data_IF_271910350208
#
_entry.id   IF_271910350208
#
_cell.length_a   1.000
_cell.length_b   1.000
_cell.length_c   1.000
_cell.angle_alpha   90.00
_cell.angle_beta   90.00
_cell.angle_gamma   90.00
#
_symmetry.space_group_name_H-M   'P 1'
#
loop_
_entity.id
_entity.type
_entity.pdbx_description
1 polymer ?
#
# COMPACT_ATOMS: atom_id res chain seq x y z
N UNK A 1 -8.39 12.23 19.90
CA UNK A 1 -8.22 12.47 18.68
C UNK A 1 -7.69 11.37 18.44
N UNK A 2 -8.18 10.27 16.87
CA UNK A 2 -7.65 9.04 16.48
C UNK A 2 -6.63 9.41 15.91
N UNK A 3 -5.44 8.55 16.22
CA UNK A 3 -4.18 8.72 15.49
C UNK A 3 -4.04 8.75 13.70
N UNK A 4 -4.96 7.93 13.16
CA UNK A 4 -4.94 7.78 11.95
C UNK A 4 -5.29 9.45 11.17
N UNK A 5 -6.52 10.07 12.51
CA UNK A 5 -6.59 11.58 11.75
C UNK A 5 -5.32 12.48 11.78
N UNK A 6 -4.91 12.03 12.73
CA UNK A 6 -3.31 12.98 12.83
C UNK A 6 -2.44 12.54 11.57
N UNK A 7 -2.26 11.23 11.42
CA UNK A 7 -1.26 11.25 10.44
C UNK A 7 -1.83 11.51 9.14
N UNK A 8 -3.02 11.56 9.09
CA UNK A 8 -3.94 11.94 7.59
C UNK A 8 -3.55 13.71 7.55
N UNK A 9 -3.74 14.44 7.99
CA UNK A 9 -3.40 15.24 8.38
C UNK A 9 -1.92 16.33 7.67
N UNK A 10 -1.19 15.64 8.64
CA UNK A 10 0.17 15.44 8.19
C UNK A 10 0.51 15.28 6.95
N UNK A 11 0.50 14.40 5.89
CA UNK A 11 0.15 14.13 4.92
C UNK A 11 -0.17 15.03 3.47
N UNK A 12 -1.72 15.49 4.29
CA UNK A 12 -1.88 16.24 3.08
C UNK A 12 -1.05 17.78 3.37
N UNK A 13 -0.77 18.12 4.50
CA UNK A 13 -0.26 19.70 4.63
C UNK A 13 1.45 19.37 3.94
N UNK A 14 2.31 18.34 4.19
CA UNK A 14 3.07 17.95 3.61
C UNK A 14 3.13 18.26 2.48
N UNK A 15 2.44 17.58 1.62
CA UNK A 15 2.13 17.69 0.17
C UNK A 15 1.65 18.77 -0.26
N UNK A 16 0.68 20.01 0.32
CA UNK A 16 0.39 20.90 -0.45
C UNK A 16 1.60 21.98 -0.04
N UNK A 17 2.78 21.52 0.89
CA UNK A 17 3.79 22.40 1.05
C UNK A 17 5.23 22.06 0.17
N UNK A 18 5.34 20.81 -0.05
CA UNK A 18 5.99 20.17 -0.91
C UNK A 18 5.66 20.68 -2.36
N UNK A 19 4.45 20.97 -3.17
CA UNK A 19 4.10 20.93 -4.39
C UNK A 19 4.35 22.57 -4.50
N UNK A 20 4.67 23.59 -3.61
CA UNK A 20 4.09 24.46 -3.49
C UNK A 20 5.33 25.36 -4.81
N UNK A 21 4.50 25.84 -5.93
CA UNK A 21 5.74 26.50 -6.90
C UNK A 21 6.40 27.04 -6.78
N UNK A 22 6.15 28.06 -5.73
CA UNK A 22 7.29 29.06 -5.16
C UNK A 22 7.74 28.78 -3.64
N UNK A 23 9.23 28.99 -3.22
CA UNK A 23 9.49 29.26 -2.06
C UNK A 23 8.96 30.31 -1.51
N UNK A 24 7.85 29.67 -0.11
CA UNK A 24 7.31 30.74 0.63
C UNK A 24 7.61 32.16 1.32
N UNK A 25 7.34 33.50 0.71
CA UNK A 25 8.31 34.47 0.59
C UNK A 25 8.27 35.11 2.16
N UNK A 26 9.24 35.97 2.80
CA UNK A 26 9.39 35.99 4.30
C UNK A 26 7.98 37.15 5.07
N UNK A 27 7.94 37.20 4.02
CA UNK A 27 7.11 38.60 5.03
C UNK A 27 5.11 38.08 4.80
N UNK A 28 4.87 37.17 4.11
CA UNK A 28 3.38 36.50 4.45
C UNK A 28 3.06 35.35 4.56
N UNK A 29 4.31 34.47 5.51
CA UNK A 29 4.17 32.89 5.33
C UNK A 29 2.71 32.59 6.46
N UNK A 30 2.42 32.97 7.15
CA UNK A 30 0.99 32.50 8.19
C UNK A 30 -0.06 32.70 7.11
N UNK A 31 -0.41 33.87 6.37
CA UNK A 31 -1.76 34.22 5.48
C UNK A 31 -1.55 33.36 3.77
N UNK A 32 0.12 32.59 3.29
CA UNK A 32 -0.04 31.96 2.33
C UNK A 32 -0.39 30.68 2.49
N UNK A 33 0.32 29.87 3.95
CA UNK A 33 0.38 28.71 4.42
C UNK A 33 -1.48 28.39 4.75
N UNK A 34 -1.69 29.11 5.36
CA UNK A 34 -3.38 29.29 5.36
C UNK A 34 -4.02 28.70 4.56
N UNK A 35 -3.50 29.03 3.50
CA UNK A 35 -4.19 29.08 1.82
C UNK A 35 -4.46 27.77 1.49
N UNK A 36 -3.02 27.14 1.75
CA UNK A 36 -3.13 25.63 1.05
C UNK A 36 -3.92 24.77 1.38
N UNK A 37 -4.36 23.89 0.88
CA UNK A 37 -5.10 22.96 0.75
C UNK A 37 -4.63 21.89 1.92
N UNK A 38 -5.48 21.92 3.30
CA UNK A 38 -5.35 20.93 4.74
C UNK A 38 -4.73 21.73 5.43
N UNK A 39 -4.06 22.79 5.19
CA UNK A 39 -3.20 23.87 6.06
C UNK A 39 -3.93 24.53 6.98
N UNK A 40 -4.65 25.39 7.07
CA UNK A 40 -5.92 26.25 8.29
C UNK A 40 -4.58 27.02 8.99
N UNK A 41 -5.24 27.74 9.83
CA UNK A 41 -4.43 28.99 10.96
C UNK A 41 -3.94 27.76 11.44
N UNK A 42 -4.22 27.00 12.10
CA UNK A 42 -3.12 26.36 13.07
C UNK A 42 -1.40 25.48 12.33
N UNK A 43 -1.77 25.43 11.45
CA UNK A 43 -0.15 24.90 10.80
C UNK A 43 0.54 25.88 10.35
N UNK A 44 -0.04 27.11 9.33
CA UNK A 44 0.63 28.64 9.36
C UNK A 44 1.41 29.13 10.71
N UNK A 45 0.88 28.79 11.82
CA UNK A 45 0.82 29.57 12.86
C UNK A 45 2.32 28.65 13.19
N UNK A 46 2.20 26.85 13.09
CA UNK A 46 3.72 26.33 13.49
C UNK A 46 4.37 26.16 12.75
N UNK A 47 4.12 27.36 10.79
CA UNK A 47 5.04 26.87 10.06
C UNK A 47 5.81 28.62 10.52
N UNK A 48 5.07 29.34 10.73
CA UNK A 48 5.61 30.64 11.49
C UNK A 48 6.52 30.36 12.20
N UNK A 49 6.36 29.63 13.89
CA UNK A 49 6.69 29.03 14.66
C UNK A 49 8.20 28.59 14.10
N UNK A 50 8.38 27.83 13.47
CA UNK A 50 9.11 26.76 12.91
C UNK A 50 10.74 27.82 12.22
N UNK A 51 9.64 28.74 11.65
CA UNK A 51 10.72 30.11 10.42
C UNK A 51 11.16 30.92 11.42
N UNK A 52 11.05 31.11 12.60
CA UNK A 52 11.28 31.69 13.24
C UNK A 52 12.49 31.50 14.18
N UNK A 53 12.15 30.14 14.64
CA UNK A 53 12.66 29.75 16.07
C UNK A 53 13.78 27.96 15.15
N UNK A 54 13.25 28.02 13.94
CA UNK A 54 14.18 26.47 13.39
C UNK A 54 13.45 25.91 14.50
N UNK A 55 12.36 25.23 15.38
CA UNK A 55 11.90 24.15 15.80
C UNK A 55 9.98 24.50 15.73
N UNK A 56 9.75 23.43 16.10
CA UNK A 56 8.24 23.53 16.63
C UNK A 56 7.58 22.86 18.07
N UNK A 57 7.40 23.48 19.32
CA UNK A 57 7.47 23.56 20.32
C UNK A 57 6.66 22.33 20.69
N UNK A 58 5.71 22.44 19.87
CA UNK A 58 4.28 21.03 20.08
C UNK A 58 4.89 19.98 19.44
N UNK A 59 5.91 19.46 18.00
CA UNK A 59 6.68 18.68 17.94
C UNK A 59 7.59 18.12 19.25
N UNK A 60 7.77 18.92 19.80
CA UNK A 60 9.26 18.69 20.72
C UNK A 60 8.71 17.70 21.98
N UNK A 61 7.77 18.40 22.36
CA UNK A 61 6.57 17.99 23.74
C UNK A 61 6.06 17.17 23.15
N UNK A 62 5.66 16.10 22.03
CA UNK A 62 5.15 14.95 21.49
C UNK A 62 6.51 14.32 21.28
N UNK A 63 7.67 14.83 21.17
CA UNK A 63 8.34 14.05 21.07
C UNK A 63 9.32 13.13 22.56
N UNK A 64 8.60 13.71 23.09
CA UNK A 64 9.21 13.65 24.49
C UNK A 64 7.78 13.11 25.40
N UNK A 65 6.65 13.10 24.64
CA UNK A 65 6.06 12.20 25.53
C UNK A 65 6.08 10.49 25.73
N UNK A 66 6.52 9.89 26.61
CA UNK A 66 6.58 8.39 26.72
C UNK A 66 5.50 7.85 26.44
N UNK A 67 4.23 8.07 26.64
CA UNK A 67 2.81 7.60 26.25
C UNK A 67 3.00 7.35 24.78
N UNK A 68 3.46 8.53 23.63
CA UNK A 68 3.36 8.58 22.51
C UNK A 68 4.23 7.96 22.02
N UNK A 69 5.58 7.99 22.43
CA UNK A 69 6.31 6.76 22.14
C UNK A 69 6.40 5.41 22.02
N UNK A 70 5.62 4.84 23.68
CA UNK A 70 4.80 3.59 23.54
C UNK A 70 4.13 3.17 22.27
N UNK A 71 3.18 4.02 22.51
CA UNK A 71 2.04 3.83 21.76
C UNK A 71 2.42 3.59 20.45
N UNK A 72 3.35 4.25 19.88
CA UNK A 72 3.96 4.04 18.15
C UNK A 72 4.71 2.97 18.27
N UNK A 73 5.64 2.67 19.09
CA UNK A 73 5.83 1.08 19.51
C UNK A 73 5.38 0.50 18.68
N UNK A 74 4.12 -0.01 19.86
CA UNK A 74 3.43 -1.09 19.53
C UNK A 74 2.82 -0.83 18.24
N UNK A 75 2.63 0.39 17.90
CA UNK A 75 1.91 0.46 16.49
C UNK A 75 2.85 0.26 14.97
N UNK A 76 4.28 0.15 15.33
CA UNK A 76 4.78 -0.25 14.35
C UNK A 76 4.88 -1.55 14.07
N UNK A 77 4.62 -2.39 15.16
CA UNK A 77 4.63 -4.11 15.26
C UNK A 77 3.48 -4.44 13.90
N UNK A 78 3.91 -5.09 13.14
CA UNK A 78 2.87 -5.85 12.33
C UNK A 78 2.13 -6.72 12.65
N UNK A 79 0.56 -5.84 11.69
CA UNK A 79 -0.61 -6.96 12.66
C UNK A 79 -1.01 -5.88 14.14
N UNK A 80 -0.46 -4.70 14.81
CA UNK A 80 -1.29 -3.78 15.77
C UNK A 80 -1.63 -2.92 14.96
N UNK A 81 -2.98 -2.56 15.09
CA UNK A 81 -3.21 -1.31 14.55
C UNK A 81 -3.89 -0.62 16.18
N UNK A 82 -3.98 0.90 15.86
CA UNK A 82 -3.79 1.80 17.02
C UNK A 82 -5.10 1.31 18.17
N UNK A 83 -5.92 0.53 17.76
CA UNK A 83 -7.06 -0.04 19.36
C UNK A 83 -6.15 -0.92 20.08
N UNK A 84 -5.53 -1.95 19.03
CA UNK A 84 -4.56 -2.85 19.97
C UNK A 84 -3.17 -2.15 20.18
N UNK A 85 -2.79 -1.24 19.70
CA UNK A 85 -1.28 -0.06 20.25
C UNK A 85 -2.37 -0.22 21.89
N UNK A 86 -3.29 0.42 21.99
CA UNK A 86 -3.93 1.43 23.17
C UNK A 86 -4.53 0.25 23.65
N UNK A 87 -4.94 -0.93 23.56
CA UNK A 87 -4.91 -2.09 24.62
C UNK A 87 -3.54 -2.47 25.09
N UNK A 88 -2.68 -2.42 24.52
CA UNK A 88 -1.25 -3.17 25.05
C UNK A 88 -0.82 -2.16 26.02
N UNK A 89 -1.09 -0.41 25.90
CA UNK A 89 -0.56 0.34 26.53
C UNK A 89 -1.42 0.38 28.24
N UNK A 90 -2.59 -0.09 27.72
CA UNK A 90 -3.50 0.11 29.03
C UNK A 90 -3.44 -1.20 29.85
N UNK A 91 -3.20 -2.39 29.15
CA UNK A 91 -2.37 -3.50 29.97
C UNK A 91 -0.84 -2.83 30.95
N UNK A 92 -1.01 -2.08 30.75
CA UNK A 92 0.76 -1.52 31.41
C UNK A 92 1.66 -2.17 30.91
N UNK A 93 1.81 -2.47 29.74
CA UNK A 93 2.77 -2.49 28.45
C UNK A 93 3.35 -1.68 27.98
N UNK A 94 5.10 -1.33 28.05
CA UNK A 94 5.70 -0.38 27.85
C UNK A 94 6.64 -0.51 26.53
N UNK A 95 7.00 -2.01 26.47
CA UNK A 95 8.08 -2.28 24.97
C UNK A 95 7.76 -3.56 24.30
N UNK A 96 8.43 -4.07 23.80
CA UNK A 96 8.49 -5.29 22.72
C UNK A 96 8.33 -6.58 23.85
N UNK A 97 9.42 -6.37 25.29
CA UNK A 97 9.64 -7.66 25.69
C UNK A 97 8.53 -7.72 26.52
N UNK A 98 7.55 -7.08 26.90
CA UNK A 98 6.23 -6.77 27.87
C UNK A 98 5.33 -7.49 26.69
N UNK A 99 5.33 -7.77 25.57
CA UNK A 99 4.45 -7.70 24.98
C UNK A 99 4.53 -9.35 24.60
N UNK A 100 6.15 -9.81 25.01
CA UNK A 100 6.31 -10.90 24.67
C UNK A 100 6.27 -12.09 25.84
N UNK A 101 6.41 -11.83 27.19
CA UNK A 101 6.43 -11.73 28.51
C UNK A 101 4.96 -11.58 29.12
N UNK A 102 4.16 -10.69 28.40
CA UNK A 102 2.80 -11.00 29.51
C UNK A 102 1.80 -11.22 28.31
N UNK A 103 2.19 -11.01 27.00
CA UNK A 103 0.83 -10.90 26.46
C UNK A 103 0.87 -11.73 24.88
N UNK A 104 1.96 -12.73 24.77
CA UNK A 104 2.13 -13.63 23.58
C UNK A 104 0.65 -14.52 23.03
N UNK A 105 0.47 -15.40 24.03
CA UNK A 105 -1.09 -16.16 24.08
C UNK A 105 -2.29 -15.45 23.68
N UNK A 106 -1.95 -14.19 23.57
CA UNK A 106 -3.44 -13.12 23.57
C UNK A 106 -3.10 -12.86 22.10
N UNK A 107 -1.81 -12.78 21.04
CA UNK A 107 -1.32 -12.53 20.16
C UNK A 107 -1.98 -13.09 18.88
N UNK A 108 -2.79 -12.79 17.96
CA UNK A 108 -2.95 -13.27 16.71
C UNK A 108 -1.51 -13.75 16.35
N UNK A 109 -1.39 -14.74 15.47
CA UNK A 109 -0.39 -15.54 14.76
C UNK A 109 0.20 -14.09 13.72
N UNK A 110 -0.46 -13.71 12.83
CA UNK A 110 -0.06 -12.49 11.83
C UNK A 110 1.31 -11.37 13.20
N UNK A 111 0.83 -10.88 14.39
CA UNK A 111 1.08 -9.67 15.66
C UNK A 111 2.32 -11.02 15.93
N UNK A 112 2.49 -12.38 16.52
CA UNK A 112 3.51 -12.77 16.79
C UNK A 112 4.57 -12.79 15.83
N UNK A 113 4.08 -13.13 14.12
CA UNK A 113 5.53 -13.02 13.25
C UNK A 113 5.72 -11.14 13.53
N UNK A 114 4.83 -10.63 13.56
CA UNK A 114 5.56 -9.26 13.53
C UNK A 114 6.03 -8.71 14.89
N UNK A 115 6.05 -9.18 15.75
CA UNK A 115 6.92 -9.12 16.96
C UNK A 115 8.04 -9.75 16.79
N UNK A 116 8.27 -11.08 16.61
CA UNK A 116 9.34 -11.99 16.49
C UNK A 116 10.67 -11.09 15.33
N UNK A 117 9.46 -10.80 14.48
CA UNK A 117 10.77 -10.09 12.77
C UNK A 117 10.68 -8.73 13.63
N UNK A 118 10.00 -8.43 14.39
CA UNK A 118 10.15 -6.79 14.92
C UNK A 118 11.67 -5.88 13.80
N UNK A 119 12.11 -5.72 14.29
CA UNK A 119 13.55 -5.34 14.24
C UNK A 119 14.14 -5.79 12.44
N UNK A 120 14.18 -6.48 11.76
CA UNK A 120 14.10 -7.16 10.53
C UNK A 120 13.08 -6.11 9.70
N UNK A 121 11.52 -6.48 9.97
CA UNK A 121 10.93 -5.83 9.40
C UNK A 121 10.79 -4.21 9.43
N UNK A 122 11.38 -3.88 10.62
CA UNK A 122 11.87 -1.88 10.52
C UNK A 122 12.71 -1.43 9.17
N UNK A 123 13.50 -2.43 8.74
CA UNK A 123 14.51 -2.35 8.14
C UNK A 123 13.89 -1.88 6.81
N UNK A 124 14.63 -1.03 6.20
CA UNK A 124 14.36 -0.42 4.50
C UNK A 124 15.18 -1.16 4.08
N UNK A 125 14.12 -1.78 2.74
CA UNK A 125 14.71 -2.47 1.42
C UNK A 125 15.15 -1.86 0.41
N UNK A 126 16.31 -1.66 0.20
CA UNK A 126 17.39 -0.87 -1.35
C UNK A 126 16.35 -1.98 -2.15
N UNK A 127 16.56 -0.47 -3.40
CA UNK A 127 15.85 -0.73 -4.68
C UNK A 127 16.39 -2.03 -5.77
N UNK A 128 17.69 -2.18 -5.51
CA UNK A 128 17.97 -3.54 -5.93
C UNK A 128 17.82 -5.06 -5.32
N UNK A 129 17.60 -4.48 -3.75
CA UNK A 129 16.83 -6.07 -3.42
C UNK A 129 15.62 -6.61 -3.75
N UNK A 130 14.64 -5.17 -4.09
CA UNK A 130 13.40 -5.24 -4.08
C UNK A 130 13.33 -5.49 -5.65
N UNK A 131 13.98 -4.98 -6.76
CA UNK A 131 14.28 -5.79 -7.77
C UNK A 131 14.52 -7.28 -7.98
N UNK A 132 15.26 -8.08 -7.10
CA UNK A 132 15.27 -8.84 -6.84
C UNK A 132 14.73 -10.18 -6.76
N UNK A 133 14.03 -9.62 -5.57
CA UNK A 133 12.76 -10.16 -4.84
C UNK A 133 11.64 -10.08 -5.80
N UNK A 134 11.59 -9.32 -6.69
CA UNK A 134 10.67 -9.13 -7.75
C UNK A 134 10.94 -10.13 -9.00
N UNK A 135 11.79 -9.94 -9.36
CA UNK A 135 12.60 -11.08 -10.62
C UNK A 135 12.29 -12.41 -9.78
N UNK A 136 12.90 -12.56 -8.75
CA UNK A 136 12.45 -14.38 -8.18
C UNK A 136 10.79 -14.81 -8.25
N UNK A 137 10.32 -13.50 -7.80
CA UNK A 137 8.49 -13.88 -8.05
C UNK A 137 7.91 -14.41 -9.22
N UNK A 138 8.69 -13.23 -10.22
CA UNK A 138 8.37 -13.27 -11.98
C UNK A 138 8.53 -14.79 -12.22
N UNK A 139 9.54 -15.27 -11.40
CA UNK A 139 10.07 -16.26 -12.67
C UNK A 139 9.36 -17.40 -12.12
N UNK A 140 8.95 -17.70 -10.92
CA UNK A 140 8.36 -18.71 -10.03
C UNK A 140 6.90 -18.77 -10.49
N UNK A 141 6.34 -17.62 -11.06
CA UNK A 141 5.04 -16.98 -11.18
C UNK A 141 4.95 -17.57 -12.65
N UNK A 142 5.78 -17.93 -13.65
CA UNK A 142 6.26 -18.30 -15.45
C UNK A 142 6.48 -19.96 -14.98
N UNK A 143 7.07 -20.24 -13.87
CA UNK A 143 7.08 -21.84 -14.20
C UNK A 143 6.01 -22.64 -13.30
N UNK A 144 5.10 -21.94 -12.56
CA UNK A 144 3.86 -22.11 -12.14
C UNK A 144 2.96 -22.25 -12.95
N UNK A 145 2.77 -21.89 -13.98
CA UNK A 145 1.95 -21.62 -15.18
C UNK A 145 2.78 -21.76 -16.38
N UNK A 146 2.74 -22.90 -16.48
CA UNK A 146 3.35 -23.07 -18.55
C UNK A 146 1.74 -22.74 -19.63
N UNK A 147 2.00 -22.16 -20.25
CA UNK A 147 3.76 -21.77 -21.29
C UNK A 147 3.94 -20.74 -20.37
N UNK A 148 3.86 -19.96 -19.68
CA UNK A 148 4.38 -18.81 -18.88
C UNK A 148 3.69 -17.76 -19.14
N UNK A 149 4.22 -16.51 -19.21
CA UNK A 149 3.41 -15.57 -19.89
C UNK A 149 2.90 -14.50 -18.82
N UNK A 150 3.13 -14.69 -17.89
CA UNK A 150 2.57 -13.45 -16.91
C UNK A 150 3.19 -12.04 -16.82
N UNK A 151 2.93 -10.71 -16.63
CA UNK A 151 3.42 -9.82 -16.76
C UNK A 151 3.47 -9.48 -15.36
N UNK A 152 4.49 -8.54 -15.11
CA UNK A 152 4.60 -8.13 -13.41
C UNK A 152 4.65 -6.41 -13.18
N UNK A 153 4.54 -5.79 -12.39
CA UNK A 153 4.40 -4.41 -12.64
C UNK A 153 4.68 -4.08 -10.65
N UNK A 154 6.21 -3.51 -10.17
CA UNK A 154 6.54 -3.58 -8.94
C UNK A 154 6.02 -1.79 -8.84
N UNK A 155 5.34 -1.89 -7.74
CA UNK A 155 4.06 -0.72 -7.42
C UNK A 155 4.90 -0.22 -6.01
N UNK A 156 3.85 0.31 -4.97
CA UNK A 156 3.94 0.91 -4.05
C UNK A 156 5.06 1.41 -4.03
N UNK A 157 5.70 1.77 -2.66
CA UNK A 157 7.19 3.12 -2.87
C UNK A 157 7.95 3.01 -3.94
N UNK A 158 8.29 1.75 -4.28
CA UNK A 158 9.49 1.51 -5.24
C UNK A 158 9.64 2.59 -6.56
N UNK A 159 7.77 2.08 -6.93
CA UNK A 159 7.80 2.74 -8.38
C UNK A 159 7.58 4.54 -8.63
N UNK A 160 6.82 4.98 -6.90
CA UNK A 160 7.11 6.24 -7.00
C UNK A 160 8.54 6.80 -6.73
N UNK A 161 9.24 6.19 -6.76
CA UNK A 161 11.11 6.50 -6.91
C UNK A 161 11.94 6.69 -5.39
N UNK A 162 11.09 6.14 -4.52
CA UNK A 162 11.52 6.18 -3.23
C UNK A 162 13.12 5.68 -3.15
N UNK A 163 14.09 5.43 -2.63
CA UNK A 163 15.38 5.04 -2.57
C UNK A 163 15.28 3.54 -1.68
N UNK A 164 14.77 3.81 -0.87
CA UNK A 164 14.13 2.26 0.13
C UNK A 164 13.15 2.01 0.05
N UNK A 165 12.58 0.96 0.15
CA UNK A 165 11.07 0.44 0.56
C UNK A 165 10.52 -0.21 1.64
N UNK A 166 9.58 0.21 2.70
CA UNK A 166 9.70 -0.76 3.86
C UNK A 166 8.78 -2.01 3.33
N UNK A 167 8.49 -2.20 2.16
CA UNK A 167 7.72 -3.54 1.56
C UNK A 167 7.80 -3.69 0.57
N UNK A 168 7.73 -4.89 -0.71
CA UNK A 168 8.08 -5.04 -1.99
C UNK A 168 6.65 -5.40 -2.43
N UNK A 169 5.94 -4.41 -3.15
CA UNK A 169 4.64 -4.71 -3.82
C UNK A 169 4.52 -4.78 -4.85
N UNK A 170 4.20 -6.34 -5.72
CA UNK A 170 4.38 -6.60 -7.04
C UNK A 170 2.85 -6.97 -7.86
N UNK A 171 2.39 -5.96 -8.75
CA UNK A 171 0.86 -7.01 -8.96
C UNK A 171 1.36 -8.02 -10.45
N UNK A 172 1.07 -8.78 -10.58
CA UNK A 172 1.13 -10.14 -11.55
C UNK A 172 -0.73 -9.64 -12.58
N UNK A 173 -0.41 -10.15 -13.39
CA UNK A 173 -1.52 -10.08 -14.31
C UNK A 173 -0.92 -11.11 -15.61
N UNK A 174 -2.09 -11.89 -16.56
CA UNK A 174 -1.79 -12.87 -17.12
C UNK A 174 -3.12 -12.30 -18.57
N UNK A 175 -2.91 -12.41 -19.49
CA UNK A 175 -3.42 -11.86 -20.91
C UNK A 175 -4.71 -13.08 -20.82
N UNK A 176 -4.72 -14.34 -20.57
CA UNK A 176 -5.12 -15.17 -20.50
C UNK A 176 -5.94 -15.05 -18.90
N UNK A 177 -6.89 -14.80 -18.88
CA UNK A 177 -7.48 -13.96 -17.13
C UNK A 177 -8.09 -16.13 -16.55
N UNK A 178 -7.97 -16.87 -17.00
CA UNK A 178 -8.14 -18.06 -16.58
C UNK A 178 -6.54 -18.58 -15.62
N UNK A 179 -5.52 -18.22 -16.08
CA UNK A 179 -4.54 -17.95 -15.71
C UNK A 179 -4.27 -17.75 -14.48
N UNK A 180 -5.12 -16.19 -14.24
CA UNK A 180 -4.90 -16.03 -12.93
C UNK A 180 -5.96 -16.53 -11.94
N UNK A 181 -6.84 -17.39 -12.73
CA UNK A 181 -7.45 -18.19 -11.78
C UNK A 181 -6.88 -18.82 -9.89
N UNK A 182 -7.22 -18.82 -9.15
CA UNK A 182 -6.54 -19.42 -7.80
C UNK A 182 -5.30 -19.03 -7.67
N UNK A 183 -4.23 -18.13 -8.66
CA UNK A 183 -3.28 -18.15 -9.24
C UNK A 183 -3.02 -18.02 -8.03
N UNK A 184 -2.60 -16.73 -6.96
CA UNK A 184 -1.62 -15.95 -5.87
C UNK A 184 -1.75 -17.60 -4.57
N UNK A 185 -2.68 -18.32 -4.27
CA UNK A 185 -2.11 -19.30 -3.86
C UNK A 185 -1.34 -20.67 -4.16
N UNK A 186 -1.53 -20.59 -5.40
CA UNK A 186 -0.38 -21.73 -6.05
C UNK A 186 1.39 -21.38 -6.35
N UNK A 187 0.82 -19.83 -6.23
CA UNK A 187 2.22 -19.04 -6.23
C UNK A 187 3.17 -19.14 -4.54
N UNK A 188 2.21 -18.49 -3.52
CA UNK A 188 2.96 -18.55 -2.53
C UNK A 188 3.17 -20.03 -2.02
N UNK A 189 2.34 -21.38 -2.83
CA UNK A 189 2.44 -22.54 -1.89
C UNK A 189 4.56 -23.08 -2.93
N UNK A 190 4.46 -22.50 -4.20
CA UNK A 190 5.44 -22.68 -4.43
C UNK A 190 6.76 -22.01 -4.15
N UNK A 191 6.70 -20.88 -3.92
CA UNK A 191 7.91 -19.82 -3.26
C UNK A 191 8.48 -19.95 -1.56
N UNK A 192 6.81 -20.45 -0.70
CA UNK A 192 7.22 -21.75 0.65
C UNK A 192 7.89 -22.92 0.01
N UNK A 193 7.74 -23.64 -1.16
CA UNK A 193 8.03 -24.54 -1.45
C UNK A 193 9.71 -24.15 -1.37
N UNK A 194 10.41 -23.19 -2.32
CA UNK A 194 11.44 -22.69 -2.80
C UNK A 194 12.27 -22.11 -1.64
N UNK A 195 11.78 -22.02 -0.18
CA UNK A 195 12.38 -21.85 0.81
C UNK A 195 12.33 -20.13 0.80
N UNK A 196 11.89 -19.04 -0.11
CA UNK A 196 11.53 -18.13 -0.17
C UNK A 196 10.43 -17.59 0.80
N UNK A 197 9.18 -17.89 0.82
CA UNK A 197 8.08 -17.76 1.74
C UNK A 197 8.63 -18.02 3.52
N UNK A 198 8.57 -17.65 4.51
CA UNK A 198 8.78 -18.23 5.58
C UNK A 198 7.55 -18.04 6.45
N UNK A 199 6.52 -17.49 5.88
CA UNK A 199 5.58 -17.08 6.79
C UNK A 199 4.42 -16.53 5.60
N UNK A 200 3.25 -16.70 5.86
CA UNK A 200 2.08 -16.29 5.29
C UNK A 200 1.04 -15.48 5.91
N UNK A 201 1.01 -14.17 6.16
CA UNK A 201 0.72 -13.16 6.52
C UNK A 201 -0.87 -13.45 6.72
N UNK A 202 -1.28 -13.39 5.16
CA UNK A 202 -2.51 -12.83 5.10
C UNK A 202 -2.95 -13.65 3.77
N UNK A 203 -3.99 -14.31 3.50
CA UNK A 203 -4.21 -14.99 1.85
C UNK A 203 -5.73 -14.39 1.82
N UNK A 204 -5.59 -13.77 0.73
CA UNK A 204 -7.13 -13.42 -0.08
C UNK A 204 -7.38 -13.79 -1.55
N UNK A 205 -8.15 -14.92 -1.65
CA UNK A 205 -9.12 -15.44 -2.67
C UNK A 205 -10.01 -14.88 -3.63
N UNK A 206 -10.46 -13.83 -2.72
CA UNK A 206 -12.03 -13.44 -3.46
C UNK A 206 -12.47 -12.95 -4.33
N UNK A 207 -11.48 -12.81 -5.41
CA UNK A 207 -11.57 -12.11 -6.81
C UNK A 207 -11.86 -13.45 -7.61
N UNK A 208 -11.21 -14.59 -7.24
CA UNK A 208 -11.12 -15.99 -7.96
C UNK A 208 -12.05 -16.93 -7.27
N UNK A 209 -12.63 -16.63 -6.18
CA UNK A 209 -13.90 -17.21 -5.48
C UNK A 209 -15.38 -17.08 -6.24
N UNK A 210 -15.00 -15.07 -6.95
CA UNK A 210 -16.20 -14.45 -7.67
C UNK A 210 -16.46 -15.10 -9.09
N UNK A 211 -15.20 -15.78 -9.22
CA UNK A 211 -15.30 -16.15 -10.84
C UNK A 211 -13.96 -14.65 -11.93
N UNK A 212 -13.61 -14.43 -11.18
CA UNK A 212 -13.12 -13.27 -11.45
C UNK A 212 -13.45 -11.85 -12.52
N UNK A 213 -15.18 -11.87 -11.77
CA UNK A 213 -15.91 -11.07 -12.51
C UNK A 213 -16.37 -9.81 -11.33
N UNK A 214 -16.11 -8.11 -11.86
CA UNK A 214 -16.04 -7.10 -11.37
C UNK A 214 -17.46 -7.10 -10.91
N UNK A 215 -17.15 -6.93 -9.39
CA UNK A 215 -18.83 -6.86 -8.21
C UNK A 215 -19.02 -5.70 -8.52
N UNK A 216 -20.99 -5.61 -8.93
CA UNK A 216 -21.50 -4.09 -8.68
C UNK A 216 -21.88 -4.03 -7.12
N UNK A 217 -21.57 -2.94 -6.81
CA UNK A 217 -21.81 -2.26 -5.80
C UNK A 217 -22.88 -2.14 -5.52
N UNK A 218 -23.84 -2.10 -6.46
CA UNK A 218 -25.23 -1.90 -6.01
C UNK A 218 -26.25 -3.34 -5.82
N UNK A 219 -25.21 -4.34 -5.69
CA UNK A 219 -26.39 -5.64 -6.17
C UNK A 219 -27.19 -5.94 -4.45
N UNK A 220 -28.14 -6.91 -4.04
CA UNK A 220 -28.50 -7.45 -3.56
C UNK A 220 -27.85 -8.39 -2.56
N UNK A 221 -26.72 -8.71 -2.61
CA UNK A 221 -26.40 -9.20 -1.73
C UNK A 221 -25.47 -8.89 -0.73
N UNK A 222 -25.11 -9.62 0.30
CA UNK A 222 -24.51 -8.85 1.69
C UNK A 222 -23.12 -9.08 1.74
N UNK A 223 -22.66 -9.18 0.36
CA UNK A 223 -20.90 -9.15 0.07
C UNK A 223 -20.83 -7.57 -0.92
N UNK A 224 -22.12 -6.66 -1.39
CA UNK A 224 -21.79 -5.70 -2.39
C UNK A 224 -21.03 -4.52 -1.73
N UNK A 225 -20.02 -4.35 -1.86
CA UNK A 225 -19.74 -2.52 -1.33
C UNK A 225 -19.02 -3.00 0.09
N UNK A 226 -18.42 -3.89 0.53
CA UNK A 226 -17.82 -3.80 1.62
C UNK A 226 -15.90 -3.99 1.73
N UNK A 227 -15.59 -3.81 0.37
CA UNK A 227 -13.85 -3.07 0.17
C UNK A 227 -13.40 -2.57 -0.67
N UNK A 228 -12.15 -1.38 -0.31
CA UNK A 228 -11.91 -0.95 -1.40
C UNK A 228 -11.03 -1.65 -2.68
N UNK A 229 -10.09 -3.43 -2.37
CA UNK A 229 -9.66 -4.29 -2.79
C UNK A 229 -9.82 -5.20 -2.60
N UNK A 230 -10.56 -5.58 -3.78
CA UNK A 230 -11.34 -6.93 -4.08
C UNK A 230 -9.91 -8.52 -4.59
N UNK A 231 -8.94 -8.02 -5.10
CA UNK A 231 -7.58 -8.57 -5.49
C UNK A 231 -7.48 -9.40 -5.12
N UNK A 232 -7.25 -10.90 -5.60
CA UNK A 232 -6.36 -11.79 -5.08
C UNK A 232 -4.78 -11.28 -4.61
N UNK A 233 -4.44 -11.25 -2.95
CA UNK A 233 -3.42 -11.23 -2.81
C UNK A 233 -2.79 -12.11 -1.62
N UNK A 234 -1.79 -11.79 -1.12
CA UNK A 234 -0.93 -12.47 -0.25
C UNK A 234 0.05 -11.69 0.53
N UNK A 235 -0.31 -11.67 1.47
CA UNK A 235 1.07 -10.38 2.75
C UNK A 235 1.89 -11.51 2.85
N UNK A 236 2.97 -12.11 2.45
CA UNK A 236 4.13 -12.71 3.05
C UNK A 236 5.24 -11.93 3.18
N UNK A 237 6.41 -13.16 4.21
CA UNK A 237 7.75 -12.77 4.99
C UNK A 237 8.46 -13.65 3.90
N UNK A 238 9.18 -12.75 3.43
CA UNK A 238 10.56 -13.03 2.28
C UNK A 238 11.73 -13.88 3.32
N UNK A 239 12.37 -14.00 2.68
CA UNK A 239 13.89 -14.28 2.99
C UNK A 239 14.76 -15.10 2.25
N UNK A 240 15.71 -14.53 1.32
CA UNK A 240 16.35 -15.37 0.45
C UNK A 240 16.99 -16.48 1.14
N UNK A 241 16.83 -17.26 0.53
CA UNK A 241 17.39 -18.88 1.29
C UNK A 241 18.58 -19.10 0.62
N UNK A 242 19.40 -18.16 0.29
CA UNK A 242 21.01 -18.47 -0.49
C UNK A 242 21.64 -17.74 0.78
N UNK A 243 22.66 -18.27 1.37
CA UNK A 243 23.63 -17.65 1.77
C UNK A 243 24.71 -18.58 1.71
N UNK A 244 26.30 -18.13 2.07
CA UNK A 244 27.54 -18.36 1.39
C UNK A 244 28.41 -18.28 2.79
N UNK A 245 27.76 -18.20 3.80
CA UNK A 245 28.93 -18.30 5.39
C UNK A 245 28.34 -19.57 6.06
N UNK A 246 29.11 -20.25 6.90
CA UNK A 246 29.51 -21.33 7.92
C UNK A 246 28.45 -20.75 8.93
N UNK A 247 27.85 -19.51 8.87
CA UNK A 247 26.67 -19.33 9.95
C UNK A 247 25.85 -20.59 10.10
N UNK A 248 25.63 -20.95 11.04
CA UNK A 248 24.18 -21.96 11.48
C UNK A 248 23.00 -21.48 11.04
N UNK A 249 22.66 -20.36 11.13
CA UNK A 249 21.23 -19.81 10.86
C UNK A 249 21.80 -18.49 8.94
N UNK A 250 20.32 -18.66 8.90
CA UNK A 250 20.27 -17.77 7.78
C UNK A 250 20.37 -16.08 8.39
N UNK A 251 21.51 -15.46 7.54
CA UNK A 251 21.85 -14.38 7.86
C UNK A 251 20.94 -12.91 7.10
N UNK A 252 20.29 -13.52 5.97
CA UNK A 252 19.47 -12.71 5.53
C UNK A 252 18.32 -11.92 6.09
N UNK A 253 17.97 -10.67 5.89
CA UNK A 253 16.44 -10.11 6.88
C UNK A 253 15.36 -11.10 6.19
N UNK A 254 14.42 -10.76 7.11
CA UNK A 254 12.97 -11.17 7.15
C UNK A 254 12.61 -9.54 6.08
N UNK A 255 11.91 -10.02 5.03
CA UNK A 255 11.26 -8.62 4.57
C UNK A 255 9.63 -9.08 4.20
N UNK A 256 8.74 -7.74 4.27
CA UNK A 256 7.50 -7.90 3.75
C UNK A 256 7.27 -8.11 1.98
N UNK A 257 6.82 -8.99 1.96
CA UNK A 257 6.37 -8.71 0.19
C UNK A 257 4.61 -9.16 -0.30
N UNK A 258 3.95 -7.85 -0.83
CA UNK A 258 2.93 -8.03 -1.07
C UNK A 258 2.52 -8.55 -2.44
N UNK A 259 2.21 -9.73 -2.81
CA UNK A 259 1.44 -9.99 -3.96
C UNK A 259 0.24 -10.21 -4.40
N UNK A 260 0.12 -9.37 -5.15
CA UNK A 260 -1.67 -9.08 -5.74
C UNK A 260 -1.28 -9.73 -7.56
N UNK A 261 -2.80 -10.37 -7.25
CA UNK A 261 -3.03 -11.04 -8.73
C UNK A 261 -4.37 -10.43 -9.04
N UNK A 262 -4.49 -9.47 -10.46
CA UNK A 262 -5.51 -8.99 -11.10
C UNK A 262 -5.42 -9.26 -12.19
N UNK A 263 -6.72 -9.84 -12.68
CA UNK A 263 -7.79 -10.17 -13.80
C UNK A 263 -7.39 -9.33 -14.90
N UNK A 264 -6.59 -9.47 -16.19
CA UNK A 264 -6.12 -8.43 -17.91
C UNK A 264 -6.94 -7.06 -17.50
N UNK A 265 -8.42 -7.59 -17.79
CA UNK A 265 -9.10 -6.40 -17.77
C UNK A 265 -9.58 -5.29 -16.41
N UNK A 266 -8.60 -5.47 -15.38
CA UNK A 266 -9.02 -4.67 -14.87
C UNK A 266 -7.15 -4.37 -14.03
N UNK A 267 -6.63 -4.40 -14.78
CA UNK A 267 -4.54 -4.88 -14.60
C UNK A 267 -4.25 -3.62 -14.05
N UNK A 268 -4.61 -2.52 -15.34
CA UNK A 268 -4.15 -1.05 -15.08
C UNK A 268 -5.08 -0.25 -13.83
N UNK A 269 -6.35 -0.75 -13.82
CA UNK A 269 -6.85 0.09 -12.25
C UNK A 269 -6.30 -0.68 -10.66
N UNK A 270 -5.47 -1.75 -11.26
CA UNK A 270 -4.69 -2.83 -9.98
C UNK A 270 -3.55 -1.70 -9.70
N UNK A 271 -2.54 -1.18 -11.26
CA UNK A 271 -1.00 -1.02 -11.01
C UNK A 271 -1.27 0.96 -10.63
N UNK A 272 -2.79 1.00 -11.21
CA UNK A 272 -2.88 2.52 -10.62
C UNK A 272 -3.32 2.63 -8.66
N UNK A 273 -3.90 1.94 -8.72
CA UNK A 273 -4.10 1.57 -7.29
C UNK A 273 -3.20 1.61 -6.07
N UNK A 274 -2.15 0.28 -6.48
CA UNK A 274 -1.20 -0.28 -5.98
C UNK A 274 -0.18 0.99 -5.83
N UNK A 275 0.27 1.35 -6.97
CA UNK A 275 1.06 2.44 -7.34
C UNK A 275 1.25 3.63 -6.53
N UNK A 276 -0.17 4.24 -6.46
CA UNK A 276 -0.67 5.86 -5.71
C UNK A 276 -0.60 6.02 -4.18
N UNK A 277 -0.08 6.92 -3.57
CA UNK A 277 -0.20 7.53 -2.62
C UNK A 277 -1.38 7.46 -2.00
N UNK A 278 -1.56 7.38 -0.84
CA UNK A 278 -3.05 7.41 0.12
C UNK A 278 -3.76 8.67 -0.16
N UNK A 279 -3.54 9.61 -0.29
CA UNK A 279 -3.72 10.97 -0.54
C UNK A 279 -4.50 11.13 -1.74
N UNK A 280 -3.24 11.17 -3.40
CA UNK A 280 -3.53 10.56 -4.44
C UNK A 280 -4.51 9.47 -4.73
N UNK A 281 -5.26 8.70 -4.13
CA UNK A 281 -5.98 7.70 -4.13
C UNK A 281 -7.31 8.05 -3.84
N UNK A 282 -7.53 9.07 -2.44
CA UNK A 282 -8.14 9.62 -1.77
C UNK A 282 -9.04 10.94 -3.02
N UNK A 283 -8.31 11.47 -3.35
CA UNK A 283 -9.16 12.69 -4.38
C UNK A 283 -9.05 12.17 -5.53
N UNK A 284 -8.56 10.81 -5.98
CA UNK A 284 -9.13 9.96 -7.36
C UNK A 284 -10.57 9.89 -7.12
N UNK A 285 -10.72 9.07 -5.50
CA UNK A 285 -11.86 8.54 -5.90
C UNK A 285 -13.07 9.61 -5.36
N UNK A 286 -12.60 10.61 -4.77
CA UNK A 286 -12.89 11.85 -4.76
C UNK A 286 -13.98 12.46 -6.30
N UNK A 287 -12.63 12.94 -7.10
CA UNK A 287 -12.61 13.12 -8.03
C UNK A 287 -14.24 12.19 -9.37
N UNK A 288 -13.67 11.32 -8.79
CA UNK A 288 -14.25 9.74 -9.80
C UNK A 288 -15.91 9.84 -9.55
N UNK A 289 -15.86 10.22 -7.82
CA UNK A 289 -17.43 9.96 -7.27
C UNK A 289 -18.50 11.46 -7.97
N UNK A 290 -17.10 12.61 -7.82
CA UNK A 290 -18.31 13.93 -7.65
C UNK A 290 -18.36 14.23 -9.39
N UNK A 291 -17.70 14.21 -10.29
CA UNK A 291 -17.15 14.46 -11.30
C UNK A 291 -17.70 13.65 -12.61
N UNK A 292 -17.40 12.36 -12.39
CA UNK A 292 -17.94 11.16 -13.30
C UNK A 292 -18.71 10.53 -12.76
N UNK A 293 -19.29 10.45 -11.56
CA UNK A 293 -19.99 9.41 -11.39
C UNK A 293 -19.80 8.04 -11.44
N UNK A 294 -18.64 7.90 -11.09
CA UNK A 294 -17.84 6.37 -11.41
C UNK A 294 -17.39 6.29 -9.05
N UNK A 295 -17.54 4.62 -9.35
CA UNK A 295 -16.77 4.27 -8.10
C UNK A 295 -15.28 3.79 -8.75
N UNK A 296 -14.62 4.53 -8.19
CA UNK A 296 -13.30 3.47 -8.47
C UNK A 296 -12.28 2.98 -7.29
N UNK A 297 -11.79 2.03 -7.18
CA UNK A 297 -10.98 0.77 -6.83
C UNK A 297 -9.76 -0.25 -7.87
N UNK A 298 -9.15 -0.80 -6.69
CA UNK A 298 -7.96 -1.19 -7.67
C UNK A 298 -8.63 -2.13 -8.13
N UNK A 299 -9.40 -3.05 -8.19
CA UNK A 299 -9.91 -3.94 -8.87
C UNK A 299 -11.47 -3.34 -10.10
N UNK A 300 -10.49 -2.11 -10.11
CA UNK A 300 -11.95 -1.92 -11.17
C UNK A 300 -12.47 -0.68 -10.87
N UNK A 301 -13.52 -0.21 -11.97
CA UNK A 301 -14.40 0.85 -11.89
C UNK A 301 -15.54 0.77 -12.36
N UNK A 302 -16.46 1.03 -11.65
CA UNK A 302 -17.97 1.12 -12.03
C UNK A 302 -19.01 2.71 -11.77
N UNK A 303 -20.11 1.81 -12.51
CA UNK A 303 -20.91 3.36 -12.80
C UNK A 303 -21.78 3.65 -11.27
N UNK A 304 -21.53 4.79 -11.15
CA UNK A 304 -22.36 5.11 -9.73
C UNK A 304 -24.33 5.17 -9.91
N UNK A 305 -24.43 5.00 -11.34
CA UNK A 305 -25.78 5.09 -11.28
C UNK A 305 -26.25 3.87 -11.18
N UNK A 306 -25.72 2.34 -11.89
CA UNK A 306 -26.54 1.29 -11.46
C UNK A 306 -25.84 0.04 -11.36
N UNK A 307 -24.22 0.57 -10.81
CA UNK A 307 -23.35 0.03 -9.79
C UNK A 307 -22.60 -1.51 -11.16
N UNK A 308 -22.76 -0.85 -12.23
CA UNK A 308 -22.13 -1.95 -13.29
C UNK A 308 -20.72 -1.48 -13.44
N UNK A 309 -20.00 -2.54 -13.84
CA UNK A 309 -18.59 -2.41 -14.32
C UNK A 309 -18.29 -1.71 -15.52
N UNK A 310 -17.57 -0.65 -15.70
CA UNK A 310 -17.16 -0.21 -16.70
C UNK A 310 -15.81 0.25 -17.03
N UNK A 311 -15.75 -0.81 -18.45
CA UNK A 311 -14.31 -0.58 -19.11
C UNK A 311 -13.50 0.35 -19.44
N UNK A 312 -12.20 0.98 -18.81
CA UNK A 312 -11.71 1.71 -19.61
C UNK A 312 -10.38 1.58 -19.55
N UNK A 313 -10.17 0.03 -19.45
CA UNK A 313 -8.61 -0.59 -20.28
C UNK A 313 -8.89 -1.12 -21.66
N UNK A 314 -9.69 -1.06 -22.22
CA UNK A 314 -9.71 -1.50 -23.31
C UNK A 314 -9.32 -0.33 -23.90
N UNK A 315 -9.02 -0.74 -25.72
CA UNK A 315 -8.71 0.62 -26.73
C UNK A 315 -10.28 0.80 -27.25
N UNK A 316 -10.30 1.70 -28.31
CA UNK A 316 -11.58 2.27 -29.02
C UNK A 316 -11.97 0.77 -30.22
N UNK A 317 -10.92 0.18 -30.20
CA UNK A 317 -11.30 -0.93 -31.23
C UNK A 317 -11.79 -2.36 -30.41
N UNK A 318 -12.21 -2.42 -28.94
CA UNK A 318 -12.58 -3.07 -27.66
C UNK A 318 -11.56 -3.90 -27.82
N UNK A 319 -10.50 -3.76 -27.99
CA UNK A 319 -9.18 -5.04 -27.76
C UNK A 319 -8.93 -4.68 -26.17
N UNK A 320 -8.32 -5.19 -25.85
CA UNK A 320 -7.63 -5.48 -24.19
C UNK A 320 -6.20 -4.74 -24.60
N UNK A 321 -5.90 -4.04 -23.64
CA UNK A 321 -4.63 -3.57 -23.57
C UNK A 321 -3.41 -4.26 -23.64
N UNK A 322 -2.13 -3.64 -24.63
CA UNK A 322 -1.05 -4.90 -24.91
C UNK A 322 -0.24 -4.62 -23.65
N UNK A 323 -0.02 -4.27 -22.40
CA UNK A 323 0.19 -4.63 -21.36
C UNK A 323 -0.12 -3.68 -20.52
N UNK A 324 0.41 -3.94 -19.09
CA UNK A 324 -0.28 -3.58 -17.93
C UNK A 324 -0.59 -1.76 -17.94
N UNK A 325 0.91 -1.11 -18.25
CA UNK A 325 1.15 0.26 -18.18
C UNK A 325 0.24 0.49 -19.27
N UNK A 326 0.02 0.23 -20.35
CA UNK A 326 -0.88 0.89 -21.40
C UNK A 326 -2.40 0.98 -20.82
N UNK A 327 -2.74 -0.08 -20.01
CA UNK A 327 -4.10 -0.36 -19.43
C UNK A 327 -4.56 1.08 -18.26
N UNK A 328 -2.91 1.03 -17.28
CA UNK A 328 -3.39 1.94 -16.34
C UNK A 328 -3.42 3.65 -17.30
N UNK A 329 -2.83 3.80 -18.34
CA UNK A 329 -2.88 5.10 -18.84
C UNK A 329 -4.05 5.49 -19.69
N UNK A 330 -4.67 3.92 -20.32
CA UNK A 330 -5.83 4.35 -20.66
C UNK A 330 -7.15 4.17 -19.54
N UNK A 331 -6.81 3.65 -18.41
CA UNK A 331 -7.68 4.65 -16.94
C UNK A 331 -7.92 5.76 -17.00
N UNK A 332 -6.38 6.44 -16.90
CA UNK A 332 -6.37 8.01 -16.50
C UNK A 332 -7.45 8.51 -17.75
N UNK A 333 -6.91 8.27 -19.38
CA UNK A 333 -7.69 9.22 -20.28
C UNK A 333 -9.31 8.62 -20.36
N UNK A 334 -9.70 6.99 -20.01
CA UNK A 334 -11.04 7.37 -19.84
C UNK A 334 -11.56 7.90 -18.19
N UNK A 335 -11.38 8.01 -17.42
CA UNK A 335 -11.17 9.01 -16.61
C UNK A 335 -10.87 10.56 -17.18
N UNK A 336 -10.89 10.84 -17.91
CA UNK A 336 -11.13 12.31 -18.24
C UNK A 336 -9.69 12.87 -18.10
N UNK A 337 -8.41 12.05 -17.31
CA UNK A 337 -7.54 13.07 -16.45
C UNK A 337 -6.04 12.70 -17.06
N UNK A 338 -5.40 13.91 -17.21
CA UNK A 338 -3.93 13.78 -18.22
C UNK A 338 -2.96 12.77 -16.77
N UNK A 339 -2.37 11.67 -17.75
CA UNK A 339 -1.73 10.75 -16.86
C UNK A 339 -0.09 11.66 -16.29
N UNK A 340 -0.28 10.99 -15.02
CA UNK A 340 0.99 11.39 -13.86
C UNK A 340 2.14 10.52 -14.23
N UNK A 341 3.03 10.89 -13.97
CA UNK A 341 4.25 9.94 -13.72
C UNK A 341 3.87 9.01 -11.86
N UNK A 342 4.27 8.32 -12.02
CA UNK A 342 4.39 7.92 -10.63
C UNK A 342 4.83 8.62 -9.51
N UNK A 343 6.29 9.43 -9.57
CA UNK A 343 6.70 10.38 -8.80
C UNK A 343 5.74 11.64 -8.41
N UNK A 344 4.82 11.81 -8.99
CA UNK A 344 3.85 12.46 -8.82
C UNK A 344 2.71 12.25 -7.98
N UNK A 345 2.58 10.98 -7.95
CA UNK A 345 1.82 10.36 -7.06
C UNK A 345 1.88 10.16 -5.73
N UNK A 346 2.82 10.85 -5.23
CA UNK A 346 3.54 10.69 -3.76
C UNK A 346 2.89 11.95 -3.36
N UNK A 347 2.12 11.42 -2.49
CA UNK A 347 1.21 12.21 -1.08
C UNK A 347 1.14 11.77 0.20
N UNK A 348 2.76 11.73 0.50
CA UNK A 348 2.70 11.74 2.14
C UNK A 348 4.16 10.75 1.97
#
# INVERSE_FOLDING_TARGET
MPLTRILFRRHTVKHSLNQHPCRLSANNYASEVARLPGCGNKIALLFQEFKDTNQIQEARRDASDHKLATLKLFYEIWGVGETTARDFYNRGWRDIDDVVEYGWDSLTRSQQIGVKYYDELQQRIPRAEVEAIAATVLAHANETHKPGGFQMVVVGGYRRGKLASGDVDVVLSHPDEAATLDFVARLVVRLERAGFVTHTLSLATTNSERGQVPVSWKGSGKKAGAGFDTLDKAMVVWQDPTWTTGEARNPNPHRRVDIIVSPWKTAGCAVLGWTSGTTFQRDLRRYCKRERGLKFDSSGVRSRRDGEWVDLESGPDGRPAPDMLTAERRVFAGLGLEWRPPEERCTG
#
